data_IF_590120143931
#
_entry.id   IF_590120143931
#
_cell.length_a   1.000
_cell.length_b   1.000
_cell.length_c   1.000
_cell.angle_alpha   90.00
_cell.angle_beta   90.00
_cell.angle_gamma   90.00
#
_symmetry.space_group_name_H-M   'P 1'
#
loop_
_entity.id
_entity.type
_entity.pdbx_description
1 polymer ?
#
# COMPACT_ATOMS: atom_id res chain seq x y z
N UNK A 1 0.06 21.91 -29.30
CA UNK A 1 -0.06 22.04 -27.80
C UNK A 1 0.18 20.95 -27.10
N UNK A 2 1.59 20.58 -27.21
CA UNK A 2 2.48 19.67 -26.80
C UNK A 2 2.23 18.92 -25.41
N UNK A 3 1.00 18.01 -25.28
CA UNK A 3 0.86 17.55 -23.97
C UNK A 3 2.23 16.20 -23.49
N UNK A 4 3.23 17.22 -23.66
CA UNK A 4 4.47 16.36 -22.95
C UNK A 4 4.29 15.42 -21.92
N UNK A 5 3.74 14.22 -21.85
CA UNK A 5 3.12 12.52 -20.81
C UNK A 5 4.59 12.34 -20.55
N UNK A 6 4.90 13.18 -19.49
CA UNK A 6 6.29 12.81 -19.10
C UNK A 6 5.82 11.31 -18.26
N UNK A 7 6.99 10.20 -18.83
CA UNK A 7 6.98 9.33 -18.55
C UNK A 7 7.69 9.12 -17.16
N UNK A 8 6.79 9.68 -15.97
CA UNK A 8 6.80 9.03 -14.65
C UNK A 8 6.06 8.24 -14.25
N UNK A 9 7.17 7.02 -14.14
CA UNK A 9 6.91 6.04 -13.68
C UNK A 9 7.05 6.44 -12.14
N UNK A 10 6.73 7.66 -11.31
CA UNK A 10 6.50 7.59 -10.08
C UNK A 10 5.41 6.71 -9.60
N UNK A 11 6.15 5.57 -9.13
CA UNK A 11 5.83 4.22 -8.25
C UNK A 11 4.22 5.21 -7.83
N UNK A 12 2.83 4.83 -8.11
CA UNK A 12 1.69 5.07 -7.74
C UNK A 12 1.49 4.86 -5.99
N UNK A 13 1.47 5.74 -5.71
CA UNK A 13 1.76 6.02 -4.52
C UNK A 13 -0.08 6.00 -3.64
N UNK A 14 -0.70 5.52 -2.62
CA UNK A 14 -1.64 5.35 -2.27
C UNK A 14 -1.84 5.63 -1.03
N UNK A 15 -3.43 6.18 -0.35
CA UNK A 15 -3.11 6.06 0.65
C UNK A 15 -3.66 5.17 1.47
N UNK A 16 -3.66 4.98 2.86
CA UNK A 16 -4.39 4.00 3.32
C UNK A 16 -5.89 3.64 2.81
N UNK A 17 -6.64 4.59 2.87
CA UNK A 17 -8.49 4.64 2.39
C UNK A 17 -8.16 3.68 0.99
N UNK A 18 -6.87 3.66 -0.23
CA UNK A 18 -7.22 3.09 -1.15
C UNK A 18 -6.67 1.51 -0.77
N UNK A 19 -5.54 1.03 -0.09
CA UNK A 19 -5.45 -0.31 0.07
C UNK A 19 -6.94 -0.82 0.84
N UNK A 20 -7.38 -0.01 1.72
CA UNK A 20 -8.36 -0.38 2.73
C UNK A 20 -10.18 -1.09 1.74
N UNK A 21 -10.06 -0.55 0.49
CA UNK A 21 -10.85 -0.24 -0.57
C UNK A 21 -10.17 -1.10 -1.62
N UNK A 22 -9.21 -1.74 -1.91
CA UNK A 22 -8.94 -2.78 -2.73
C UNK A 22 -9.43 -4.23 -2.09
N UNK A 23 -9.66 -5.08 -3.24
CA UNK A 23 -10.50 -6.34 -2.83
C UNK A 23 -9.29 -7.24 -2.31
N UNK A 24 -7.93 -6.76 -3.81
CA UNK A 24 -6.94 -7.52 -2.53
C UNK A 24 -6.51 -7.61 -1.29
N UNK A 25 -6.83 -6.97 -1.16
CA UNK A 25 -6.06 -6.80 0.44
C UNK A 25 -7.43 -6.94 1.70
N UNK A 26 -8.87 -7.56 1.21
CA UNK A 26 -9.64 -7.53 1.57
C UNK A 26 -9.57 -8.73 3.57
N UNK A 27 -8.81 -9.52 3.05
CA UNK A 27 -8.61 -10.68 3.89
C UNK A 27 -7.47 -10.05 5.60
N UNK A 28 -6.54 -9.06 4.42
CA UNK A 28 -5.36 -8.49 5.60
C UNK A 28 -6.15 -6.79 5.43
N UNK A 29 -7.35 -6.61 5.60
CA UNK A 29 -7.66 -5.36 5.49
C UNK A 29 -7.05 -4.82 7.37
N UNK A 30 -7.74 -5.62 8.49
CA UNK A 30 -7.59 -5.13 9.61
C UNK A 30 -6.10 -5.22 10.37
N UNK A 31 -4.77 -5.84 9.04
CA UNK A 31 -3.62 -5.69 9.60
C UNK A 31 -2.97 -4.75 8.76
N UNK A 32 -3.77 -4.16 7.55
CA UNK A 32 -3.67 -2.71 7.18
C UNK A 32 -4.15 -1.86 7.76
N UNK A 33 -5.10 -1.61 8.40
CA UNK A 33 -5.46 -0.97 9.28
C UNK A 33 -4.36 -0.47 10.78
N UNK A 34 -4.07 -1.25 11.00
CA UNK A 34 -2.58 -1.40 12.25
C UNK A 34 -1.52 -0.91 11.81
N UNK A 35 -0.66 -1.60 10.00
CA UNK A 35 0.51 -1.52 10.06
C UNK A 35 0.52 0.16 8.93
N UNK A 36 -0.66 0.72 8.37
CA UNK A 36 -1.16 1.76 7.61
C UNK A 36 -1.06 2.55 8.66
N UNK A 37 -0.53 3.95 8.59
CA UNK A 37 -0.57 5.50 8.34
C UNK A 37 -1.50 5.82 8.29
N UNK A 38 -2.58 6.80 8.69
CA UNK A 38 -3.69 7.57 7.59
C UNK A 38 -2.82 8.85 6.81
N UNK A 39 -2.25 9.71 7.48
CA UNK A 39 -1.40 10.49 7.45
C UNK A 39 0.11 10.55 6.29
N UNK A 40 0.41 8.94 5.97
CA UNK A 40 0.84 8.41 5.03
C UNK A 40 0.65 8.01 3.54
N UNK A 41 1.68 7.89 2.75
CA UNK A 41 1.04 7.34 1.41
C UNK A 41 2.36 6.25 1.45
N UNK A 42 1.70 5.22 0.23
CA UNK A 42 2.54 3.52 0.60
C UNK A 42 2.44 3.40 -1.04
N UNK A 43 3.77 2.56 -1.43
CA UNK A 43 3.63 1.83 -2.80
C UNK A 43 2.83 0.22 -2.44
N UNK A 44 2.37 0.00 -3.32
CA UNK A 44 1.84 -1.41 -3.70
C UNK A 44 2.80 -2.49 -2.76
N UNK A 45 4.24 -2.22 -2.88
CA UNK A 45 5.83 -2.83 -2.73
C UNK A 45 6.19 -2.84 -1.27
N UNK A 46 5.80 -1.17 -0.64
CA UNK A 46 5.81 -1.12 0.58
C UNK A 46 4.66 -1.97 1.63
N UNK A 47 3.74 -2.10 0.95
CA UNK A 47 2.20 -2.77 1.62
C UNK A 47 2.09 -4.17 1.84
N UNK A 48 3.33 -4.93 0.84
CA UNK A 48 3.34 -5.86 0.63
C UNK A 48 4.57 -6.20 1.59
N UNK A 49 5.42 -5.85 1.47
CA UNK A 49 6.80 -5.92 2.18
C UNK A 49 6.13 -5.81 3.78
N UNK A 50 5.47 -4.75 4.24
CA UNK A 50 5.03 -4.98 5.63
C UNK A 50 3.98 -6.23 5.86
N UNK A 51 3.31 -5.92 4.84
CA UNK A 51 2.60 -7.40 4.97
C UNK A 51 3.07 -8.96 5.47
N UNK A 52 4.20 -8.94 4.75
CA UNK A 52 5.30 -10.50 4.75
C UNK A 52 5.73 -9.90 6.47
N UNK A 53 6.27 -9.29 6.78
CA UNK A 53 7.33 -8.90 7.82
C UNK A 53 6.12 -8.73 9.12
N UNK A 54 5.04 -8.41 9.27
CA UNK A 54 3.93 -8.54 10.13
C UNK A 54 3.85 -9.97 10.36
N UNK A 55 3.30 -10.97 9.22
CA UNK A 55 2.91 -12.00 9.27
C UNK A 55 4.30 -13.71 9.49
N UNK A 56 5.72 -13.17 9.17
CA UNK A 56 6.33 -13.55 9.81
C UNK A 56 6.89 -13.31 11.52
N UNK A 57 6.48 -12.00 11.83
CA UNK A 57 6.11 -11.91 13.22
C UNK A 57 4.71 -12.77 14.25
N UNK A 58 4.35 -12.41 13.44
CA UNK A 58 3.10 -13.76 14.39
C UNK A 58 3.24 -14.99 14.42
N UNK A 59 4.07 -15.48 13.36
CA UNK A 59 4.48 -17.32 13.48
C UNK A 59 5.05 -17.82 14.56
N UNK A 60 6.04 -16.52 15.77
CA UNK A 60 7.02 -17.09 16.85
C UNK A 60 6.38 -16.95 17.82
#
# INVERSE_FOLDING_TARGET
MARQTEKSTSEARYGKSAFMNATEYGKDRWLLEVLLDDAKTYTKEEVDSLLSEWKAKEVQ
#
